data_IF_382652482201
#
_entry.id   IF_382652482201
#
_cell.length_a   1.000
_cell.length_b   1.000
_cell.length_c   1.000
_cell.angle_alpha   90.00
_cell.angle_beta   90.00
_cell.angle_gamma   90.00
#
_symmetry.space_group_name_H-M   'P 1'
#
loop_
_entity.id
_entity.type
_entity.pdbx_description
1 polymer ?
#
# COMPACT_ATOMS: atom_id res chain seq x y z
N UNK A 1 33.91 -16.61 -3.17
CA UNK A 1 33.97 -17.91 -2.55
C UNK A 1 32.53 -17.82 -2.17
N UNK A 2 31.47 -18.75 -2.13
CA UNK A 2 29.77 -18.13 -1.89
C UNK A 2 29.67 -18.51 -0.31
N UNK A 3 30.20 -17.56 0.71
CA UNK A 3 29.67 -17.53 1.78
C UNK A 3 28.28 -18.21 1.73
N UNK A 4 28.03 -19.40 2.34
CA UNK A 4 26.39 -20.01 2.72
C UNK A 4 26.28 -18.85 3.58
N UNK A 5 25.17 -18.41 3.27
CA UNK A 5 24.75 -17.38 4.57
C UNK A 5 24.81 -18.15 5.35
N UNK A 6 24.76 -18.16 6.83
CA UNK A 6 24.17 -18.66 7.77
C UNK A 6 22.58 -18.22 7.47
N UNK A 7 21.78 -19.68 8.47
CA UNK A 7 20.51 -19.68 7.83
C UNK A 7 19.35 -18.15 8.83
N UNK A 8 20.19 -17.21 7.90
CA UNK A 8 19.73 -15.94 8.99
C UNK A 8 18.36 -15.70 9.07
N UNK A 9 17.83 -15.66 7.81
CA UNK A 9 16.73 -15.49 7.11
C UNK A 9 15.62 -16.48 8.17
N UNK A 10 16.06 -18.03 7.62
CA UNK A 10 15.16 -19.21 8.70
C UNK A 10 15.14 -18.84 9.83
N UNK A 11 16.28 -18.29 10.57
CA UNK A 11 15.84 -17.89 11.88
C UNK A 11 15.41 -16.78 12.37
N UNK A 12 15.34 -15.77 11.74
CA UNK A 12 14.39 -14.31 11.78
C UNK A 12 12.51 -14.82 11.53
N UNK A 13 12.47 -16.10 10.29
CA UNK A 13 11.30 -16.44 9.86
C UNK A 13 10.56 -17.35 11.44
N UNK A 14 11.65 -18.36 11.89
CA UNK A 14 11.05 -18.78 13.17
C UNK A 14 11.21 -18.26 14.36
N UNK A 15 11.39 -16.82 14.56
CA UNK A 15 11.16 -16.18 15.63
C UNK A 15 9.92 -14.66 15.42
N UNK A 16 9.54 -14.93 13.61
CA UNK A 16 7.80 -14.12 13.43
C UNK A 16 6.80 -15.05 13.33
N UNK A 17 7.04 -16.67 14.08
CA UNK A 17 6.13 -17.75 13.46
C UNK A 17 5.18 -17.98 12.31
N UNK A 18 7.10 -17.77 11.17
CA UNK A 18 6.94 -18.13 9.84
C UNK A 18 7.79 -19.25 9.96
N UNK A 19 7.28 -19.76 8.20
CA UNK A 19 7.81 -21.00 8.03
C UNK A 19 8.85 -20.75 7.52
N UNK A 20 9.78 -21.81 7.93
CA UNK A 20 11.26 -22.07 7.39
C UNK A 20 11.59 -22.30 6.23
N UNK A 21 10.92 -23.14 5.26
CA UNK A 21 10.10 -23.79 3.95
C UNK A 21 9.28 -23.08 3.51
N UNK A 22 9.11 -22.81 2.33
CA UNK A 22 7.91 -22.31 1.77
C UNK A 22 6.81 -23.29 1.34
N UNK A 23 5.64 -22.65 2.24
CA UNK A 23 4.86 -23.59 1.86
C UNK A 23 3.38 -23.35 1.40
N UNK A 24 3.64 -24.18 0.10
CA UNK A 24 1.90 -23.87 -0.54
C UNK A 24 0.73 -24.46 -0.03
N UNK A 25 0.38 -23.40 0.05
CA UNK A 25 -1.27 -24.03 0.81
C UNK A 25 -2.45 -24.32 -0.18
N UNK A 26 -2.45 -23.93 -1.70
CA UNK A 26 -3.19 -23.79 -2.34
C UNK A 26 -4.39 -25.35 -1.82
N UNK A 27 -3.80 -26.22 -1.70
CA UNK A 27 -5.00 -27.46 -1.15
C UNK A 27 -5.70 -27.83 0.47
N UNK A 28 -4.50 -26.94 0.62
CA UNK A 28 -5.42 -26.88 2.25
C UNK A 28 -6.34 -26.38 2.61
N UNK A 29 -6.40 -25.06 2.07
CA UNK A 29 -7.35 -24.25 2.33
C UNK A 29 -8.37 -24.45 1.64
N UNK A 30 -8.62 -25.50 0.80
CA UNK A 30 -10.04 -25.84 0.62
C UNK A 30 -11.20 -26.73 1.03
N UNK A 31 -9.81 -27.28 2.61
CA UNK A 31 -10.89 -27.74 3.50
C UNK A 31 -11.03 -27.49 5.08
N UNK A 32 -10.61 -26.60 5.09
CA UNK A 32 -10.64 -25.68 6.13
C UNK A 32 -11.57 -24.54 6.19
N UNK A 33 -13.06 -24.76 6.78
CA UNK A 33 -14.31 -23.51 6.09
C UNK A 33 -14.29 -23.33 7.80
N UNK A 34 -13.92 -23.53 8.90
CA UNK A 34 -14.46 -23.46 10.24
C UNK A 34 -13.56 -23.18 11.39
N UNK A 35 -12.96 -21.78 10.97
CA UNK A 35 -12.61 -21.50 12.56
C UNK A 35 -12.37 -20.37 13.19
N UNK A 36 -13.21 -20.16 13.84
CA UNK A 36 -14.08 -19.04 14.51
C UNK A 36 -12.73 -18.04 15.24
N UNK A 37 -13.75 -16.68 14.61
CA UNK A 37 -12.69 -15.24 14.63
C UNK A 37 -12.75 -14.87 16.18
N UNK A 38 -11.15 -14.47 16.36
CA UNK A 38 -10.85 -13.16 17.50
C UNK A 38 -11.15 -11.95 16.87
N UNK A 39 -11.90 -11.29 17.24
CA UNK A 39 -11.68 -9.38 16.42
C UNK A 39 -10.36 -8.91 17.18
N UNK A 40 -9.24 -8.72 16.88
CA UNK A 40 -8.18 -8.02 17.44
C UNK A 40 -8.89 -6.79 17.02
N UNK A 41 -8.49 -5.84 18.34
CA UNK A 41 -8.78 -4.10 17.44
C UNK A 41 -7.41 -4.04 16.69
N UNK A 42 -7.73 -3.75 15.15
CA UNK A 42 -7.13 -3.64 14.21
C UNK A 42 -6.99 -2.03 14.21
N UNK A 43 -5.58 -1.92 14.85
CA UNK A 43 -5.12 0.17 14.58
C UNK A 43 -4.94 0.54 13.45
N UNK A 44 -5.43 1.35 13.39
CA UNK A 44 -5.59 2.05 11.78
C UNK A 44 -4.19 2.71 11.75
N UNK A 45 -3.59 2.81 10.52
CA UNK A 45 -2.12 3.44 10.63
C UNK A 45 -2.16 5.03 11.34
N UNK A 46 -1.05 5.72 12.15
CA UNK A 46 -1.09 6.40 12.84
C UNK A 46 -1.23 8.01 11.70
N UNK A 47 -2.38 8.72 11.66
CA UNK A 47 -2.59 9.64 10.65
C UNK A 47 -3.96 9.26 10.08
N UNK A 48 -4.60 7.69 10.39
CA UNK A 48 -6.21 7.81 10.08
C UNK A 48 -6.61 8.88 9.86
N UNK A 49 -6.70 9.50 11.06
CA UNK A 49 -7.75 10.70 11.24
C UNK A 49 -7.71 11.35 9.88
N UNK A 50 -8.45 10.96 9.64
CA UNK A 50 -9.44 11.10 8.29
C UNK A 50 -9.61 13.03 8.49
N UNK A 51 -9.32 13.85 7.38
CA UNK A 51 -9.42 14.74 7.12
C UNK A 51 -10.38 15.70 8.18
N UNK A 52 -9.80 16.38 9.15
CA UNK A 52 -10.80 16.84 9.91
C UNK A 52 -11.80 17.87 9.46
N UNK A 53 -13.05 17.01 9.44
CA UNK A 53 -14.32 17.81 9.14
C UNK A 53 -14.06 19.46 9.23
N UNK A 54 -14.22 19.90 8.23
CA UNK A 54 -14.13 21.18 8.21
C UNK A 54 -15.02 22.08 9.11
N UNK A 55 -16.14 21.54 9.47
CA UNK A 55 -17.10 21.80 10.48
C UNK A 55 -16.73 21.74 11.83
N UNK A 56 -16.14 20.79 12.13
CA UNK A 56 -15.41 20.57 13.44
C UNK A 56 -14.14 21.72 13.59
N UNK A 57 -13.45 22.10 12.93
CA UNK A 57 -12.47 22.76 12.50
C UNK A 57 -13.51 24.27 13.00
N UNK A 58 -14.30 24.24 11.99
CA UNK A 58 -15.08 26.12 12.02
C UNK A 58 -15.89 26.08 13.10
N UNK A 59 -16.07 24.71 13.71
CA UNK A 59 -17.15 24.42 15.31
C UNK A 59 -15.63 24.93 16.59
N UNK A 60 -14.50 24.49 16.03
CA UNK A 60 -13.69 24.75 17.69
C UNK A 60 -12.98 25.94 17.20
N UNK A 61 -13.08 26.81 15.98
CA UNK A 61 -12.49 27.99 15.95
C UNK A 61 -13.57 28.75 16.76
N UNK A 62 -14.97 28.87 16.66
CA UNK A 62 -15.79 28.85 16.88
C UNK A 62 -16.07 29.03 18.68
N UNK A 63 -15.88 27.57 19.24
CA UNK A 63 -15.58 27.75 20.05
C UNK A 63 -14.28 28.64 20.95
N UNK A 64 -13.43 28.05 20.65
CA UNK A 64 -12.14 29.40 20.91
C UNK A 64 -12.79 30.87 20.64
N UNK A 65 -13.53 31.38 19.57
CA UNK A 65 -14.17 32.42 19.92
C UNK A 65 -14.51 33.21 21.11
N UNK A 66 -16.09 32.18 21.45
CA UNK A 66 -16.58 32.27 22.62
C UNK A 66 -15.95 31.43 24.10
N UNK A 67 -14.86 31.51 23.89
CA UNK A 67 -14.04 30.44 25.20
C UNK A 67 -12.86 31.41 25.72
N UNK A 68 -12.61 32.76 24.59
CA UNK A 68 -11.70 34.04 25.55
C UNK A 68 -12.53 34.86 26.24
N UNK A 69 -13.46 34.48 27.22
CA UNK A 69 -13.93 35.69 28.21
C UNK A 69 -13.53 35.13 29.42
N UNK A 70 -12.03 35.15 29.92
CA UNK A 70 -11.78 35.32 31.43
C UNK A 70 -10.75 36.27 31.50
N UNK A 71 -10.74 37.54 32.37
CA UNK A 71 -9.93 38.66 33.08
C UNK A 71 -8.40 38.85 32.85
N UNK A 72 -8.20 40.10 32.03
CA UNK A 72 -7.29 40.88 32.90
C UNK A 72 -7.53 42.46 32.03
N UNK A 73 -7.30 43.35 33.22
CA UNK A 73 -7.33 44.92 33.08
C UNK A 73 -6.44 45.93 32.24
N UNK A 74 -6.92 45.16 30.77
CA UNK A 74 -6.42 45.59 29.60
C UNK A 74 -6.71 47.24 28.98
N UNK A 75 -5.85 47.73 28.81
CA UNK A 75 -6.29 49.31 28.17
C UNK A 75 -7.58 49.43 27.12
N UNK A 76 -8.42 50.69 26.95
CA UNK A 76 -8.91 50.34 26.16
C UNK A 76 -8.37 49.87 24.33
N UNK A 77 -7.59 50.90 24.03
CA UNK A 77 -6.74 50.15 23.60
C UNK A 77 -5.96 49.14 22.79
N UNK A 78 -5.49 48.52 24.12
CA UNK A 78 -5.07 47.09 24.10
C UNK A 78 -5.75 45.97 23.91
N UNK A 79 -7.49 46.50 23.90
CA UNK A 79 -8.60 45.45 23.76
C UNK A 79 -8.93 45.83 22.58
N UNK A 80 -8.93 47.05 21.75
CA UNK A 80 -9.19 47.18 20.53
C UNK A 80 -8.42 46.54 19.04
N UNK A 81 -6.89 46.70 19.72
CA UNK A 81 -5.80 45.85 18.95
C UNK A 81 -5.74 44.29 19.14
N UNK A 82 -6.57 43.69 20.12
CA UNK A 82 -6.93 42.24 20.15
C UNK A 82 -7.90 42.13 19.21
N UNK A 83 -9.09 42.57 19.19
CA UNK A 83 -10.05 42.83 18.21
C UNK A 83 -9.93 42.44 16.87
N UNK A 84 -8.30 43.69 16.53
CA UNK A 84 -8.11 44.25 14.74
C UNK A 84 -7.95 42.70 14.63
N UNK A 85 -6.69 42.24 15.34
CA UNK A 85 -5.60 41.24 15.05
C UNK A 85 -6.09 40.17 14.76
N UNK A 86 -7.08 39.82 15.64
CA UNK A 86 -8.05 38.33 15.61
C UNK A 86 -9.11 38.31 14.57
N UNK A 87 -9.89 39.34 13.99
CA UNK A 87 -10.80 39.57 13.25
C UNK A 87 -9.86 39.15 11.61
N UNK A 88 -8.11 40.24 11.76
CA UNK A 88 -7.17 40.32 10.76
C UNK A 88 -6.64 38.49 10.45
N UNK A 89 -6.59 37.43 11.85
CA UNK A 89 -6.02 36.27 11.60
C UNK A 89 -7.47 35.29 11.50
N UNK A 90 -8.69 35.67 11.68
CA UNK A 90 -9.81 35.23 11.36
C UNK A 90 -10.27 34.90 10.20
N UNK A 91 -9.77 36.07 8.83
CA UNK A 91 -10.18 36.60 8.18
C UNK A 91 -9.46 35.63 7.06
N UNK A 92 -8.39 36.18 7.35
CA UNK A 92 -7.15 35.06 6.69
C UNK A 92 -7.18 33.70 7.04
N UNK A 93 -7.81 33.00 8.19
CA UNK A 93 -8.13 31.76 7.99
C UNK A 93 -9.52 31.36 6.99
N UNK A 94 -10.06 32.12 7.44
CA UNK A 94 -11.27 32.14 6.22
C UNK A 94 -11.22 31.81 4.80
N UNK A 95 -10.51 33.16 4.32
CA UNK A 95 -9.75 33.23 2.75
C UNK A 95 -8.92 31.95 2.70
N UNK A 96 -8.05 31.33 3.66
CA UNK A 96 -7.36 30.09 3.08
C UNK A 96 -8.03 28.86 3.37
N UNK A 97 -9.39 28.46 4.24
CA UNK A 97 -10.14 27.53 3.98
C UNK A 97 -11.32 27.65 2.73
N UNK A 98 -11.78 28.85 2.05
CA UNK A 98 -12.70 29.13 0.82
C UNK A 98 -11.65 28.00 -0.01
N UNK A 99 -10.08 28.84 -0.22
CA UNK A 99 -9.34 28.33 -1.14
C UNK A 99 -8.92 26.65 -1.58
N UNK A 100 -8.95 26.38 -0.12
CA UNK A 100 -8.76 24.90 0.26
C UNK A 100 -9.88 23.80 -0.36
N UNK A 101 -11.11 24.34 0.04
CA UNK A 101 -12.43 24.04 -0.17
C UNK A 101 -12.29 24.12 -1.64
N UNK A 102 -12.08 25.04 -2.42
CA UNK A 102 -12.46 24.83 -3.85
C UNK A 102 -11.76 24.34 -4.24
N UNK A 103 -10.09 24.50 -3.80
CA UNK A 103 -9.03 23.77 -4.42
C UNK A 103 -9.12 21.82 -4.50
N UNK A 104 -9.75 21.46 -3.10
CA UNK A 104 -10.53 19.84 -2.70
C UNK A 104 -11.95 19.83 -3.53
N UNK A 105 -12.93 20.81 -3.77
CA UNK A 105 -13.81 20.34 -4.75
C UNK A 105 -13.30 20.19 -6.45
N UNK A 106 -12.63 20.92 -6.71
CA UNK A 106 -12.18 21.02 -8.08
C UNK A 106 -11.50 19.78 -8.37
N UNK A 107 -10.46 19.36 -7.72
CA UNK A 107 -9.80 18.04 -7.64
C UNK A 107 -10.70 16.59 -7.40
N UNK A 108 -11.68 17.02 -6.70
CA UNK A 108 -12.76 15.50 -6.29
C UNK A 108 -13.25 15.48 -7.84
N UNK A 109 -14.07 16.27 -8.40
CA UNK A 109 -14.61 16.62 -9.42
C UNK A 109 -13.74 16.26 -10.56
N UNK A 110 -12.71 16.64 -11.05
CA UNK A 110 -11.37 16.29 -11.69
C UNK A 110 -11.29 14.71 -11.40
N UNK A 111 -11.05 14.22 -10.38
CA UNK A 111 -10.91 12.85 -10.33
C UNK A 111 -12.22 11.57 -11.09
N UNK A 112 -13.10 12.20 -10.50
CA UNK A 112 -14.36 11.38 -11.23
C UNK A 112 -14.26 11.79 -12.42
N UNK A 113 -14.19 12.74 -13.16
CA UNK A 113 -14.21 13.23 -14.33
C UNK A 113 -13.37 12.00 -15.02
N UNK A 114 -11.97 12.06 -14.54
CA UNK A 114 -11.19 10.78 -15.09
C UNK A 114 -11.37 9.75 -15.00
N UNK A 115 -12.06 9.42 -14.01
CA UNK A 115 -12.49 7.75 -13.63
C UNK A 115 -13.34 7.98 -14.30
N UNK A 116 -14.57 8.17 -14.97
CA UNK A 116 -15.07 8.05 -16.04
C UNK A 116 -15.04 7.73 -17.27
N UNK A 117 -13.71 8.88 -17.38
CA UNK A 117 -13.38 8.76 -19.06
C UNK A 117 -12.28 7.65 -19.14
N UNK A 118 -11.56 7.50 -18.55
CA UNK A 118 -10.43 6.38 -18.31
C UNK A 118 -11.03 4.87 -17.98
N UNK A 119 -12.41 5.03 -17.96
CA UNK A 119 -12.83 3.68 -17.51
C UNK A 119 -12.62 2.42 -18.32
N UNK A 120 -11.46 0.88 -18.00
CA UNK A 120 -11.24 0.67 -19.25
C UNK A 120 -12.53 -0.29 -19.36
N UNK A 121 -13.05 -0.19 -19.33
CA UNK A 121 -14.40 -0.92 -19.77
C UNK A 121 -14.40 -2.35 -19.59
N UNK A 122 -13.28 -3.00 -18.50
CA UNK A 122 -12.82 -4.42 -18.25
C UNK A 122 -12.29 -5.14 -19.34
N UNK A 123 -11.81 -4.52 -20.57
CA UNK A 123 -11.36 -4.84 -21.79
C UNK A 123 -9.61 -4.72 -21.55
N UNK A 124 -8.88 -6.03 -21.51
CA UNK A 124 -7.42 -5.98 -21.06
C UNK A 124 -6.96 -5.55 -22.69
N UNK A 125 -7.84 -5.13 -23.85
CA UNK A 125 -6.92 -4.36 -25.16
C UNK A 125 -6.96 -3.17 -24.52
N UNK A 126 -8.37 -2.18 -24.53
CA UNK A 126 -7.93 -1.00 -24.17
C UNK A 126 -6.97 -0.63 -23.75
N UNK A 127 -6.54 -1.96 -21.83
CA UNK A 127 -5.41 -1.15 -21.35
C UNK A 127 -4.20 -1.28 -21.78
N UNK A 128 -3.81 -2.23 -23.00
CA UNK A 128 -2.49 -2.41 -23.73
C UNK A 128 -2.67 -1.83 -24.35
N UNK A 129 -3.64 -1.12 -25.65
CA UNK A 129 -3.75 0.08 -26.01
C UNK A 129 -2.74 1.56 -25.55
N UNK A 130 -3.33 1.55 -24.20
CA UNK A 130 -2.76 2.75 -23.69
C UNK A 130 -1.27 2.52 -23.13
N UNK A 131 -1.15 1.69 -22.79
CA UNK A 131 0.19 1.27 -22.19
C UNK A 131 1.28 0.82 -23.50
N UNK A 132 1.05 0.41 -24.62
CA UNK A 132 1.79 0.67 -25.87
C UNK A 132 1.94 2.23 -26.09
N UNK A 133 1.69 2.71 -25.89
CA UNK A 133 1.94 4.59 -26.47
C UNK A 133 3.14 4.78 -25.24
N UNK A 134 3.45 4.43 -24.14
CA UNK A 134 4.40 4.45 -23.52
C UNK A 134 6.33 4.00 -23.83
N UNK A 135 7.28 4.95 -23.58
CA UNK A 135 8.53 4.39 -24.26
C UNK A 135 8.81 3.54 -22.62
N UNK A 136 8.25 3.76 -21.70
CA UNK A 136 9.19 2.14 -20.80
C UNK A 136 8.11 2.18 -20.16
N UNK A 137 7.69 0.94 -19.52
CA UNK A 137 7.02 0.45 -18.29
C UNK A 137 7.73 -0.29 -17.16
N UNK A 138 7.59 -0.11 -15.92
CA UNK A 138 8.51 -0.76 -14.88
C UNK A 138 7.54 -2.08 -14.60
N UNK A 139 8.68 -3.02 -14.46
CA UNK A 139 8.55 -4.15 -14.54
C UNK A 139 8.03 -4.85 -12.81
N UNK A 140 8.01 -4.63 -11.69
CA UNK A 140 7.40 -4.07 -10.85
C UNK A 140 6.97 -3.28 -10.10
N UNK A 141 5.61 -2.92 -9.89
CA UNK A 141 5.09 -2.05 -8.96
C UNK A 141 4.47 -2.18 -7.90
N UNK A 142 4.35 -1.63 -7.05
CA UNK A 142 3.57 -1.35 -5.97
C UNK A 142 2.62 -0.92 -5.16
N UNK A 143 1.48 -1.01 -4.71
CA UNK A 143 -0.10 -0.87 -4.67
C UNK A 143 0.38 -0.29 -3.08
N UNK A 144 0.18 1.00 -2.42
CA UNK A 144 -0.08 0.94 -1.21
C UNK A 144 -1.74 1.36 -1.00
N UNK A 145 -2.67 0.60 -0.65
CA UNK A 145 -4.15 0.74 -0.31
C UNK A 145 -4.11 0.76 1.36
N UNK A 146 -5.42 1.92 1.72
CA UNK A 146 -6.09 1.70 2.58
C UNK A 146 -7.25 1.14 3.06
N UNK A 147 -7.40 0.18 4.19
CA UNK A 147 -8.62 -0.35 4.44
C UNK A 147 -10.05 0.73 4.88
N UNK A 148 -10.89 0.60 3.97
CA UNK A 148 -11.88 1.70 4.47
C UNK A 148 -12.62 1.44 5.19
N UNK A 149 -13.89 1.90 5.88
CA UNK A 149 -14.62 1.66 6.67
C UNK A 149 -15.82 1.54 6.12
N UNK A 150 -16.08 -0.25 6.94
CA UNK A 150 -17.23 -0.78 6.29
C UNK A 150 -18.64 -0.28 5.96
N UNK A 151 -19.03 1.02 6.37
CA UNK A 151 -20.15 2.01 5.56
C UNK A 151 -20.04 2.44 4.36
N UNK A 152 -18.50 2.25 4.13
CA UNK A 152 -18.27 3.62 2.77
C UNK A 152 -18.46 2.08 1.68
N UNK A 153 -18.73 3.14 0.35
CA UNK A 153 -18.99 2.25 -0.87
C UNK A 153 -17.80 1.61 -1.05
N UNK A 154 -18.27 0.09 -1.39
CA UNK A 154 -16.56 -1.01 -1.51
C UNK A 154 -16.02 -0.77 -0.56
N UNK A 155 -16.50 -0.30 0.90
CA UNK A 155 -15.57 -0.83 2.00
C UNK A 155 -15.00 -1.66 2.48
N UNK A 156 -14.59 -1.71 3.88
CA UNK A 156 -13.99 -3.38 4.31
C UNK A 156 -13.69 -3.93 3.42
N UNK A 157 -13.37 -5.43 4.04
CA UNK A 157 -12.55 -7.14 3.31
C UNK A 157 -12.67 -6.89 2.23
N UNK A 158 -13.96 -7.02 1.49
CA UNK A 158 -14.68 -7.16 0.06
C UNK A 158 -14.49 -6.31 -0.43
N UNK A 159 -14.17 -4.77 0.02
CA UNK A 159 -13.99 -3.88 -0.88
C UNK A 159 -12.33 -3.67 -1.07
N UNK A 160 -11.39 -4.33 -0.15
CA UNK A 160 -9.74 -4.06 -0.76
C UNK A 160 -9.80 -5.60 -1.41
N UNK A 161 -10.10 -6.76 -1.49
CA UNK A 161 -10.31 -8.13 -2.69
C UNK A 161 -10.95 -7.54 -3.57
N UNK A 162 -11.94 -6.88 -3.82
CA UNK A 162 -12.10 -6.40 -5.38
C UNK A 162 -10.99 -5.22 -5.67
N UNK A 163 -10.45 -4.46 -4.62
CA UNK A 163 -9.84 -3.15 -5.44
C UNK A 163 -8.72 -4.01 -6.21
N UNK A 164 -8.10 -4.93 -5.13
CA UNK A 164 -6.58 -5.81 -5.41
C UNK A 164 -7.43 -6.62 -6.85
N UNK A 165 -8.36 -7.01 -6.79
CA UNK A 165 -8.65 -7.93 -8.14
C UNK A 165 -8.56 -7.06 -9.71
N UNK A 166 -9.20 -5.76 -9.27
CA UNK A 166 -9.09 -5.42 -10.37
C UNK A 166 -7.61 -4.61 -10.71
N UNK A 167 -6.79 -4.27 -9.55
CA UNK A 167 -5.11 -4.04 -9.92
C UNK A 167 -4.46 -4.97 -10.28
N UNK A 168 -4.57 -6.23 -10.06
CA UNK A 168 -4.25 -7.28 -10.68
C UNK A 168 -5.19 -7.67 -12.08
N UNK A 169 -5.89 -7.56 -12.52
CA UNK A 169 -6.37 -7.93 -14.16
C UNK A 169 -5.16 -6.33 -14.89
N UNK A 170 -5.45 -5.08 -14.18
CA UNK A 170 -4.56 -4.00 -15.01
C UNK A 170 -3.03 -4.71 -14.76
N UNK A 171 -2.36 -5.13 -14.03
CA UNK A 171 -1.32 -5.51 -14.07
C UNK A 171 -0.92 -6.75 -14.88
N UNK A 172 -1.81 -7.57 -15.21
CA UNK A 172 -1.57 -8.42 -16.04
C UNK A 172 -1.96 -7.87 -17.45
N UNK A 173 -2.88 -6.90 -17.93
CA UNK A 173 -3.26 -6.62 -18.67
C UNK A 173 -1.69 -5.86 -19.08
N UNK A 174 -1.13 -4.78 -18.98
CA UNK A 174 -0.48 -3.76 -18.66
C UNK A 174 0.89 -4.73 -18.86
N UNK A 175 0.81 -6.47 -18.93
CA UNK A 175 2.48 -7.13 -19.36
C UNK A 175 3.54 -6.53 -17.74
N UNK A 176 3.11 -6.37 -17.01
CA UNK A 176 3.87 -6.44 -15.54
C UNK A 176 4.34 -7.39 -14.76
N UNK A 177 5.14 -7.82 -14.35
CA UNK A 177 5.44 -9.30 -14.22
C UNK A 177 5.52 -9.48 -12.05
N UNK A 178 5.45 -8.51 -11.65
CA UNK A 178 5.16 -8.32 -10.30
C UNK A 178 4.59 -7.43 -9.97
N UNK A 179 3.46 -7.62 -9.00
CA UNK A 179 2.56 -6.71 -8.26
C UNK A 179 2.73 -7.06 -6.56
N UNK A 180 3.09 -5.78 -6.37
CA UNK A 180 3.25 -6.11 -4.39
C UNK A 180 2.29 -4.78 -4.21
N UNK A 181 1.79 -5.85 -3.07
CA UNK A 181 -0.11 -4.47 -2.82
C UNK A 181 0.25 -4.83 -0.97
N UNK A 182 0.67 -3.60 -0.73
CA UNK A 182 0.70 -3.30 0.82
C UNK A 182 -0.78 -2.55 1.63
N UNK A 183 -1.05 -3.45 2.88
CA UNK A 183 -2.38 -2.59 3.57
C UNK A 183 -1.53 -3.06 5.06
N UNK A 184 -1.70 -1.69 5.71
CA UNK A 184 -0.89 -1.36 6.83
C UNK A 184 -1.31 -2.55 8.10
N UNK A 185 -2.90 -2.66 7.94
CA UNK A 185 -3.25 -4.14 9.46
C UNK A 185 -2.49 -5.05 8.99
N UNK A 186 -2.62 -5.58 7.78
CA UNK A 186 -2.46 -6.91 7.40
C UNK A 186 -3.86 -7.58 7.06
N UNK A 187 -4.97 -7.20 7.37
CA UNK A 187 -6.40 -7.70 8.31
C UNK A 187 -6.93 -8.75 6.61
N UNK A 188 -6.37 -8.86 5.63
CA UNK A 188 -6.40 -9.76 4.75
C UNK A 188 -5.72 -11.22 4.84
N UNK A 189 -4.45 -10.69 5.43
CA UNK A 189 -2.96 -11.84 5.76
C UNK A 189 -3.64 -12.60 7.47
N UNK A 190 -4.21 -12.32 7.60
CA UNK A 190 -4.27 -12.38 9.24
C UNK A 190 -5.47 -13.73 9.17
N UNK A 191 -6.69 -13.85 8.00
CA UNK A 191 -7.13 -14.59 7.96
C UNK A 191 -7.55 -15.51 7.29
N UNK A 192 -7.21 -17.06 7.03
CA UNK A 192 -7.01 -18.04 6.86
C UNK A 192 -8.19 -17.54 4.81
N UNK A 193 -9.43 -17.57 5.57
CA UNK A 193 -10.78 -17.84 4.70
C UNK A 193 -10.44 -16.36 3.65
N UNK A 194 -10.10 -15.22 4.06
CA UNK A 194 -9.92 -13.98 3.28
C UNK A 194 -9.47 -13.77 1.90
N UNK A 195 -7.96 -14.66 2.39
CA UNK A 195 -7.30 -15.14 1.29
C UNK A 195 -7.63 -16.56 0.37
N UNK A 196 -8.35 -17.38 0.53
CA UNK A 196 -9.47 -17.65 -0.54
C UNK A 196 -10.41 -17.25 -1.09
N UNK A 197 -10.78 -16.28 -0.70
CA UNK A 197 -11.80 -15.79 -0.88
C UNK A 197 -11.23 -14.42 -1.87
N UNK A 198 -9.98 -14.16 -2.17
CA UNK A 198 -9.25 -12.97 -2.73
C UNK A 198 -8.48 -13.90 -3.86
N UNK A 199 -8.64 -15.51 -3.77
CA UNK A 199 -8.22 -15.68 -5.09
C UNK A 199 -9.10 -16.01 -5.82
N UNK A 200 -10.47 -16.58 -5.14
CA UNK A 200 -11.54 -16.75 -5.92
C UNK A 200 -12.05 -15.42 -7.16
N UNK A 201 -11.95 -14.37 -6.27
CA UNK A 201 -12.32 -13.02 -6.51
C UNK A 201 -11.42 -12.72 -7.98
N UNK A 202 -10.06 -12.80 -7.91
CA UNK A 202 -8.82 -12.64 -8.47
C UNK A 202 -9.32 -13.53 -10.01
N UNK A 203 -9.45 -14.36 -9.82
CA UNK A 203 -9.70 -15.66 -10.75
C UNK A 203 -11.00 -14.88 -11.36
N UNK A 204 -11.89 -14.69 -10.39
CA UNK A 204 -13.49 -14.60 -11.26
C UNK A 204 -13.16 -13.24 -12.07
N UNK A 205 -12.53 -12.11 -11.56
CA UNK A 205 -12.12 -10.62 -12.50
C UNK A 205 -11.02 -11.04 -13.23
N UNK A 206 -10.49 -12.00 -13.85
CA UNK A 206 -9.23 -12.58 -14.66
C UNK A 206 -10.23 -13.00 -15.85
N UNK A 207 -11.14 -14.01 -15.26
CA UNK A 207 -12.49 -14.23 -16.13
C UNK A 207 -13.13 -13.00 -16.90
N UNK A 208 -13.52 -12.21 -16.18
CA UNK A 208 -14.24 -11.15 -17.16
C UNK A 208 -13.35 -10.33 -17.90
N UNK A 209 -11.96 -10.23 -17.25
CA UNK A 209 -11.18 -9.25 -18.24
C UNK A 209 -10.56 -10.49 -19.94
N UNK A 210 -10.19 -11.65 -19.50
CA UNK A 210 -9.38 -12.13 -20.42
C UNK A 210 -10.45 -13.46 -21.26
N UNK A 211 -11.67 -13.33 -20.25
CA UNK A 211 -12.52 -14.33 -21.10
C UNK A 211 -12.55 -16.09 -20.48
N UNK A 212 -13.03 -16.92 -20.71
CA UNK A 212 -13.27 -18.32 -20.08
C UNK A 212 -11.81 -18.99 -20.94
N UNK A 213 -11.36 -19.02 -22.36
CA UNK A 213 -10.51 -19.71 -23.31
C UNK A 213 -8.84 -19.46 -22.78
N UNK A 214 -8.47 -18.88 -22.22
CA UNK A 214 -7.19 -18.20 -21.95
C UNK A 214 -6.93 -17.42 -20.48
N UNK A 215 -7.13 -17.97 -19.40
CA UNK A 215 -7.54 -17.55 -17.81
C UNK A 215 -5.57 -16.99 -17.89
N UNK A 216 -5.20 -16.16 -17.68
CA UNK A 216 -4.15 -15.88 -17.37
C UNK A 216 -3.21 -16.26 -15.78
N UNK A 217 -2.38 -17.33 -15.36
CA UNK A 217 -1.79 -17.48 -14.57
C UNK A 217 -1.37 -16.76 -13.29
N UNK A 218 -1.54 -16.97 -12.04
CA UNK A 218 -1.04 -16.23 -10.77
C UNK A 218 -0.42 -16.80 -9.84
N UNK A 219 0.73 -16.43 -9.01
CA UNK A 219 0.59 -16.56 -7.56
C UNK A 219 0.49 -15.66 -7.13
N UNK A 220 -0.06 -15.98 -5.24
CA UNK A 220 0.24 -14.76 -4.08
C UNK A 220 0.79 -15.22 -3.23
N UNK A 221 2.19 -14.68 -3.17
CA UNK A 221 3.06 -14.85 -1.72
C UNK A 221 3.15 -13.95 -0.87
N UNK A 222 2.65 -14.48 0.65
CA UNK A 222 2.79 -13.55 1.87
C UNK A 222 4.69 -13.78 2.52
N UNK A 223 5.21 -12.99 2.52
CA UNK A 223 6.43 -12.83 2.70
C UNK A 223 6.87 -13.31 4.19
N UNK A 224 6.25 -12.90 5.14
CA UNK A 224 6.40 -13.09 6.70
C UNK A 224 5.47 -14.41 7.10
N UNK A 225 5.27 -14.42 6.72
CA UNK A 225 4.33 -16.07 6.39
C UNK A 225 4.95 -17.26 5.76
N UNK A 226 5.96 -16.91 4.78
CA UNK A 226 6.74 -17.82 3.75
C UNK A 226 5.13 -18.73 3.08
N UNK A 227 4.42 -18.22 2.62
CA UNK A 227 2.99 -18.48 2.32
C UNK A 227 3.37 -18.56 0.54
N UNK A 228 2.90 -19.72 -0.56
CA UNK A 228 2.36 -19.00 -1.64
C UNK A 228 1.12 -20.11 -2.04
N UNK A 229 0.50 -19.27 -2.98
CA UNK A 229 -0.78 -19.79 -3.34
C UNK A 229 -0.85 -19.55 -4.80
N UNK A 230 -1.21 -20.72 -5.75
CA UNK A 230 -1.36 -20.41 -7.20
C UNK A 230 -2.77 -20.50 -7.23
N UNK A 231 -2.82 -20.23 -8.42
CA UNK A 231 -4.45 -20.19 -9.70
C UNK A 231 -4.70 -21.44 -9.33
N UNK A 232 -5.62 -21.77 -9.93
CA UNK A 232 -6.25 -23.51 -9.45
C UNK A 232 -5.56 -24.47 -10.32
N UNK A 233 -4.97 -23.93 -11.77
CA UNK A 233 -4.64 -24.51 -13.10
C UNK A 233 -2.86 -24.99 -12.62
N UNK A 234 -2.60 -24.68 -11.94
CA UNK A 234 -1.12 -24.15 -11.65
C UNK A 234 -0.38 -24.96 -10.50
N UNK A 235 -0.45 -26.22 -10.93
CA UNK A 235 0.36 -26.83 -9.71
C UNK A 235 1.46 -27.23 -9.23
N UNK A 236 2.76 -27.50 -10.48
CA UNK A 236 3.67 -27.57 -10.64
C UNK A 236 4.68 -26.98 -11.58
N UNK A 237 4.34 -25.42 -12.13
CA UNK A 237 5.22 -24.56 -13.11
C UNK A 237 5.66 -23.21 -12.24
N UNK A 238 7.15 -23.13 -11.91
CA UNK A 238 7.77 -21.83 -11.53
C UNK A 238 7.52 -20.89 -12.47
N UNK A 239 7.25 -20.75 -13.34
CA UNK A 239 6.75 -19.26 -14.09
C UNK A 239 4.65 -19.32 -13.95
N UNK A 240 4.65 -18.49 -13.57
CA UNK A 240 3.49 -17.52 -13.56
C UNK A 240 2.83 -16.08 -14.54
N UNK A 241 2.26 -15.91 -14.96
CA UNK A 241 2.31 -14.52 -15.83
C UNK A 241 2.29 -13.74 -14.90
N UNK A 242 1.91 -13.55 -13.45
CA UNK A 242 2.13 -12.59 -12.56
C UNK A 242 2.06 -13.58 -11.36
N UNK A 243 3.32 -12.56 -10.54
CA UNK A 243 4.04 -12.53 -8.87
C UNK A 243 2.86 -11.71 -8.12
N UNK A 244 2.42 -12.05 -7.05
CA UNK A 244 1.00 -10.98 -6.37
C UNK A 244 1.79 -11.02 -4.96
N UNK A 245 2.85 -10.32 -4.62
CA UNK A 245 3.33 -10.05 -3.24
C UNK A 245 2.41 -9.38 -1.82
N UNK A 246 1.79 -10.14 -0.97
CA UNK A 246 1.02 -9.29 0.22
C UNK A 246 2.08 -9.27 0.90
N UNK A 247 2.18 -7.84 1.39
CA UNK A 247 2.88 -7.14 2.28
C UNK A 247 2.33 -6.14 2.80
N UNK A 248 2.44 -6.37 4.77
CA UNK A 248 1.98 -5.74 5.61
C UNK A 248 3.32 -4.72 6.25
N UNK A 249 2.56 -3.76 7.26
CA UNK A 249 3.78 -3.35 8.71
C UNK A 249 4.49 -4.40 8.98
N UNK A 250 4.53 -5.59 9.09
CA UNK A 250 5.29 -6.56 9.77
C UNK A 250 6.41 -6.76 8.70
N UNK A 251 6.67 -6.37 7.77
CA UNK A 251 7.72 -6.71 6.79
C UNK A 251 7.87 -5.68 6.71
N UNK A 252 7.78 -4.28 7.02
CA UNK A 252 9.02 -3.46 7.65
C UNK A 252 9.57 -2.79 8.56
N UNK A 253 9.79 -1.92 9.02
CA UNK A 253 10.47 -1.30 10.45
C UNK A 253 10.39 -2.97 11.13
N UNK A 254 9.55 -3.85 11.24
CA UNK A 254 9.52 -5.01 12.59
C UNK A 254 10.69 -5.70 12.43
N UNK A 255 10.30 -6.38 10.80
CA UNK A 255 10.96 -7.04 10.31
C UNK A 255 12.86 -6.98 9.91
N UNK A 256 12.93 -4.98 9.96
CA UNK A 256 14.49 -5.24 9.86
C UNK A 256 15.02 -5.25 11.58
N UNK A 257 14.20 -4.52 12.43
CA UNK A 257 14.82 -4.80 13.75
C UNK A 257 14.69 -6.23 14.06
N UNK A 258 14.23 -7.43 14.05
CA UNK A 258 14.07 -8.60 13.96
C UNK A 258 15.72 -9.24 13.39
N UNK A 259 15.65 -8.86 12.33
CA UNK A 259 17.23 -9.23 11.35
C UNK A 259 18.39 -8.85 12.07
N UNK A 260 18.20 -7.38 12.54
CA UNK A 260 19.37 -7.12 13.17
C UNK A 260 19.43 -7.70 14.49
N UNK A 261 18.77 -7.68 15.66
CA UNK A 261 18.50 -8.51 16.33
C UNK A 261 19.15 -9.96 16.51
N UNK A 262 18.67 -10.66 14.96
CA UNK A 262 19.22 -12.04 14.86
C UNK A 262 20.83 -12.41 14.62
N UNK A 263 21.39 -11.15 13.35
CA UNK A 263 22.21 -10.75 13.42
C UNK A 263 23.28 -10.86 13.97
N UNK A 264 23.41 -9.98 15.36
CA UNK A 264 23.57 -9.45 16.64
C UNK A 264 23.57 -11.06 17.58
N UNK A 265 22.92 -11.65 17.57
CA UNK A 265 22.56 -12.62 18.24
C UNK A 265 23.98 -13.88 17.83
N UNK A 266 23.87 -14.16 16.60
CA UNK A 266 24.67 -14.94 15.44
C UNK A 266 26.00 -13.73 15.76
N UNK A 267 26.41 -13.24 15.81
CA UNK A 267 27.80 -12.64 16.18
C UNK A 267 28.42 -12.05 17.62
N UNK A 268 27.17 -12.87 18.41
CA UNK A 268 27.62 -13.16 19.83
C UNK A 268 28.34 -14.72 19.94
N UNK A 269 27.18 -15.31 19.29
CA UNK A 269 27.73 -17.07 19.73
C UNK A 269 28.55 -17.13 18.37
N UNK A 270 29.60 -16.38 17.78
CA UNK A 270 30.30 -16.28 17.37
C UNK A 270 30.26 -17.31 15.45
N UNK A 271 29.06 -17.09 15.10
CA UNK A 271 28.53 -17.59 13.97
C UNK A 271 28.51 -16.76 13.02
N UNK A 272 28.43 -15.64 13.22
CA UNK A 272 28.52 -14.38 12.04
C UNK A 272 29.79 -13.35 12.97
N UNK A 273 30.77 -13.65 11.76
CA UNK A 273 31.72 -12.18 11.55
C UNK A 273 31.20 -10.71 11.78
N UNK A 274 31.85 -10.37 12.75
CA UNK A 274 30.82 -8.61 13.08
C UNK A 274 31.33 -7.96 11.53
N UNK A 275 32.50 -8.57 10.68
CA UNK A 275 33.21 -7.77 9.20
C UNK A 275 32.10 -8.57 7.91
N UNK A 276 31.45 -9.30 7.96
CA UNK A 276 30.47 -9.95 7.22
C UNK A 276 28.95 -9.28 7.33
N UNK A 277 28.71 -8.59 8.16
CA UNK A 277 27.29 -7.80 8.31
C UNK A 277 27.84 -6.26 7.34
N UNK A 278 27.33 -6.79 5.85
CA UNK A 278 27.84 -5.59 5.10
C UNK A 278 26.62 -5.18 4.74
N UNK A 279 26.12 -3.55 3.53
CA UNK A 279 25.36 -3.50 2.99
C UNK A 279 24.61 -4.34 2.39
N UNK A 280 25.48 -5.30 1.71
CA UNK A 280 25.00 -6.69 0.60
C UNK A 280 24.42 -7.59 1.17
N UNK A 281 25.34 -8.16 2.10
CA UNK A 281 24.10 -9.23 2.84
C UNK A 281 23.23 -8.42 3.52
N UNK A 282 22.99 -7.47 4.38
CA UNK A 282 21.89 -6.84 4.74
C UNK A 282 20.29 -6.84 3.44
N UNK A 283 20.97 -6.48 2.17
CA UNK A 283 20.08 -6.22 1.02
C UNK A 283 19.55 -7.59 0.65
N UNK A 284 20.83 -8.65 0.87
CA UNK A 284 20.36 -10.31 -0.02
C UNK A 284 19.34 -11.07 1.30
N UNK A 285 19.52 -10.33 2.61
CA UNK A 285 18.57 -11.36 3.64
C UNK A 285 17.00 -10.54 3.57
N UNK A 286 16.90 -8.97 2.99
CA UNK A 286 16.03 -8.48 3.33
C UNK A 286 14.94 -8.58 1.99
N UNK A 287 15.73 -9.01 0.78
CA UNK A 287 15.29 -9.35 -0.62
C UNK A 287 14.94 -10.82 -0.24
N UNK A 288 15.43 -11.72 0.45
CA UNK A 288 14.87 -13.42 1.00
C UNK A 288 13.57 -12.93 1.76
N UNK A 289 13.93 -12.44 3.10
CA UNK A 289 12.69 -12.06 3.80
C UNK A 289 11.71 -11.85 2.93
N UNK A 290 11.14 -10.18 2.39
CA UNK A 290 10.49 -9.74 2.20
C UNK A 290 10.39 -9.62 0.52
N UNK A 291 11.06 -9.76 -0.40
CA UNK A 291 11.25 -9.64 -1.86
C UNK A 291 12.04 -8.63 -2.66
N UNK A 292 12.08 -8.64 -4.19
CA UNK A 292 12.30 -7.52 -4.77
C UNK A 292 11.87 -5.92 -4.01
N UNK A 293 12.66 -4.87 -4.73
CA UNK A 293 12.20 -3.22 -4.49
C UNK A 293 11.04 -3.03 -5.67
N UNK A 294 10.21 -2.62 -5.68
CA UNK A 294 9.11 -2.10 -6.54
C UNK A 294 10.62 -1.03 -7.29
N UNK A 295 9.97 -1.30 -8.49
CA UNK A 295 10.49 -0.16 -9.75
C UNK A 295 9.20 1.62 -9.34
N UNK A 296 8.10 1.47 -9.26
CA UNK A 296 7.22 2.30 -9.34
C UNK A 296 6.02 1.79 -7.73
N UNK A 297 6.08 3.09 -6.94
CA UNK A 297 4.88 2.59 -5.71
C UNK A 297 3.81 3.59 -6.22
N UNK A 298 3.02 3.33 -6.09
CA UNK A 298 1.71 3.58 -6.23
C UNK A 298 0.75 4.13 -5.12
N UNK A 299 0.60 5.41 -4.45
CA UNK A 299 -0.41 5.46 -3.11
C UNK A 299 -1.47 5.69 -3.63
N UNK A 300 -2.71 4.97 -3.27
CA UNK A 300 -4.03 5.32 -3.55
C UNK A 300 -4.73 6.17 -2.50
N UNK A 301 -4.46 6.46 -1.24
CA UNK A 301 -4.44 7.25 -0.75
C UNK A 301 -4.76 8.70 -0.51
N UNK A 302 -5.74 9.79 0.02
CA UNK A 302 -5.92 10.78 -0.33
C UNK A 302 -4.69 11.95 0.30
N UNK A 303 -3.74 11.58 0.91
CA UNK A 303 -2.64 12.35 1.12
C UNK A 303 -1.32 10.98 1.18
N UNK A 304 -0.15 12.43 0.52
CA UNK A 304 0.98 11.27 0.75
C UNK A 304 1.13 11.00 1.76
N UNK A 305 1.28 9.44 2.37
CA UNK A 305 1.71 8.77 3.52
C UNK A 305 2.09 7.51 2.97
N UNK A 306 3.33 7.19 3.48
CA UNK A 306 3.72 5.63 3.12
C UNK A 306 3.77 4.77 4.24
N UNK A 307 2.45 5.10 5.09
CA UNK A 307 2.09 4.51 6.48
C UNK A 307 3.31 2.80 6.70
N UNK A 308 4.92 3.60 7.16
CA UNK A 308 5.71 2.53 7.32
C UNK A 308 5.64 1.47 6.80
N UNK A 309 5.34 1.77 5.23
CA UNK A 309 5.81 0.91 3.57
C UNK A 309 7.68 0.53 3.94
N UNK A 310 8.09 -0.51 3.87
CA UNK A 310 9.74 -1.50 4.28
C UNK A 310 10.64 -0.08 3.17
N UNK A 311 11.08 0.65 4.40
CA UNK A 311 12.16 2.06 4.15
C UNK A 311 13.32 1.10 3.33
N UNK A 312 13.42 0.16 3.39
CA UNK A 312 15.14 -0.47 2.26
C UNK A 312 14.11 -0.83 1.37
N UNK A 313 13.35 -1.07 0.70
CA UNK A 313 12.35 -1.67 -0.25
C UNK A 313 12.03 -0.54 -1.31
N UNK A 314 11.88 0.54 -0.88
CA UNK A 314 11.87 2.38 -1.60
C UNK A 314 12.81 2.80 -1.70
N UNK A 315 14.37 2.73 -1.40
CA UNK A 315 15.52 3.49 -1.84
C UNK A 315 15.37 4.06 -3.56
N UNK A 316 15.06 3.20 -4.26
CA UNK A 316 15.69 3.53 -5.76
C UNK A 316 14.37 3.75 -6.32
N UNK A 317 12.68 3.47 -6.00
CA UNK A 317 11.47 3.61 -6.13
C UNK A 317 10.90 4.67 -6.60
N UNK A 318 10.27 4.94 -7.82
CA UNK A 318 9.71 6.01 -8.06
C UNK A 318 8.53 6.03 -7.14
N UNK A 319 7.68 7.29 -6.55
CA UNK A 319 6.83 7.21 -6.04
C UNK A 319 5.87 8.40 -6.58
N UNK A 320 4.13 7.86 -6.94
CA UNK A 320 3.15 8.22 -7.61
C UNK A 320 2.12 8.64 -6.36
N UNK A 321 1.75 9.32 -6.32
CA UNK A 321 0.06 9.76 -5.87
C UNK A 321 -0.75 10.77 -6.23
N UNK A 322 -1.47 10.31 -5.90
CA UNK A 322 -2.75 11.44 -7.00
C UNK A 322 -3.43 12.15 -5.38
N UNK A 323 -3.27 13.57 -5.45
CA UNK A 323 -4.00 14.46 -4.31
C UNK A 323 -5.51 14.11 -3.71
N UNK A 324 -6.08 13.91 -3.25
CA UNK A 324 -7.74 13.85 -2.42
C UNK A 324 -8.07 12.54 -3.34
N UNK A 325 -7.18 11.52 -3.80
CA UNK A 325 -8.07 10.43 -4.11
C UNK A 325 -8.14 9.44 -3.13
N UNK A 326 -9.50 8.58 -3.29
CA UNK A 326 -9.72 7.43 -2.07
C UNK A 326 -9.42 6.22 -2.47
N UNK A 327 -10.06 6.04 -3.73
CA UNK A 327 -11.03 4.97 -4.90
C UNK A 327 -9.44 4.42 -5.38
N UNK A 328 -9.31 2.87 -5.62
CA UNK A 328 -8.73 1.96 -6.66
C UNK A 328 -8.89 2.76 -7.57
N UNK A 329 -8.44 3.40 -9.24
CA UNK A 329 -9.12 3.74 -10.20
C UNK A 329 -7.99 3.27 -11.28
N UNK A 330 -8.33 2.70 -12.02
CA UNK A 330 -7.72 2.83 -13.40
C UNK A 330 -7.01 4.55 -14.07
N UNK A 331 -7.53 4.97 -13.80
CA UNK A 331 -6.87 6.72 -14.29
C UNK A 331 -5.66 6.70 -13.75
N UNK A 332 -5.82 6.95 -12.21
CA UNK A 332 -4.56 7.00 -11.14
C UNK A 332 -3.20 5.74 -11.32
N UNK A 333 -3.53 4.65 -11.92
CA UNK A 333 -2.76 3.78 -12.28
C UNK A 333 -1.84 3.64 -12.82
N UNK A 334 -2.94 4.39 -14.32
CA UNK A 334 -1.71 4.35 -15.73
C UNK A 334 -1.12 5.77 -15.56
N UNK A 335 -1.75 7.13 -15.03
CA UNK A 335 -1.00 8.35 -14.63
C UNK A 335 0.32 7.61 -14.08
N UNK A 336 0.57 7.13 -13.09
CA UNK A 336 1.35 6.44 -12.21
C UNK A 336 2.22 5.54 -12.91
N UNK A 337 1.76 5.09 -14.48
CA UNK A 337 2.75 4.51 -15.32
C UNK A 337 3.09 5.40 -16.12
N UNK A 338 2.33 6.65 -16.52
CA UNK A 338 2.84 7.80 -17.64
C UNK A 338 3.93 8.79 -16.95
N UNK A 339 3.92 8.86 -15.62
CA UNK A 339 4.50 9.67 -14.97
C UNK A 339 6.18 8.45 -14.89
N UNK A 340 6.10 7.37 -14.69
CA UNK A 340 7.47 6.73 -14.61
C UNK A 340 8.00 6.56 -16.25
N UNK A 341 7.09 6.33 -17.16
CA UNK A 341 7.38 6.35 -18.35
C UNK A 341 8.21 7.98 -18.74
N UNK A 342 7.58 8.99 -18.35
CA UNK A 342 8.60 10.03 -18.13
C UNK A 342 9.36 10.06 -17.62
N UNK A 343 9.57 9.87 -16.65
CA UNK A 343 10.70 9.94 -15.78
C UNK A 343 12.42 9.80 -16.44
N UNK A 344 13.40 10.59 -15.71
CA UNK A 344 14.99 10.18 -16.64
C UNK A 344 15.56 9.29 -15.10
N UNK A 345 15.27 8.25 -15.38
CA UNK A 345 16.56 6.96 -14.46
C UNK A 345 17.62 7.62 -14.59
N UNK A 346 18.15 8.45 -13.37
CA UNK A 346 19.71 8.74 -13.28
C UNK A 346 20.15 7.64 -12.37
N UNK A 347 20.35 6.60 -13.09
CA UNK A 347 21.34 5.28 -12.01
C UNK A 347 22.25 6.11 -11.84
N UNK A 348 23.05 6.41 -10.59
CA UNK A 348 23.91 6.91 -9.81
C UNK A 348 25.33 6.74 -10.49
N UNK A 349 26.13 7.50 -11.57
CA UNK A 349 27.49 6.90 -12.30
C UNK A 349 28.48 7.25 -11.15
#
# INVERSE_FOLDING_TARGET
MNVTSPKISENVRLRNNGNTQLKNITRDMNNNDNESNEDSETKAPPNSYRIYNIFSIILALFRSLIKTTSKTTNSVFQMSMFYINHFILLSLFFMIAIYKNFQYLYRRVYLKYLAVTYYPSKSPQVIREDINKLEKIPKIVSCILDLQDDEDENGGKDGLINSISELTAWSMSAGLTKLIIYEFTGALIENSGCIVDLRKYITKTLVLYFGTEAIPTFSIRIPHKNLIIYSDNHIDSNAVDLEIDLISRIDGKPTLVELTKTMSELAVNRELSIRDITIDLIDEELHELVGPEPDLLISFAPSLNLEDYPPWHIRLSEIYWEPDNKDVNYAVFLRGLQQFSNCKINIGK
#
